data_IF_934056435158
#
_entry.id   IF_934056435158
#
_cell.length_a   1.000
_cell.length_b   1.000
_cell.length_c   1.000
_cell.angle_alpha   90.00
_cell.angle_beta   90.00
_cell.angle_gamma   90.00
#
_symmetry.space_group_name_H-M   'P 1'
#
loop_
_entity.id
_entity.type
_entity.pdbx_description
1 polymer ?
#
# COMPACT_ATOMS: atom_id res chain seq x y z
N UNK A 1 -8.63 18.64 7.80
CA UNK A 1 -9.99 18.01 6.49
C UNK A 1 -8.58 18.11 5.80
N UNK A 2 -8.23 16.94 5.43
CA UNK A 2 -6.62 17.01 4.18
C UNK A 2 -7.36 16.12 3.06
N UNK A 3 -7.10 15.97 1.90
CA UNK A 3 -6.97 15.14 0.89
C UNK A 3 -6.01 13.68 0.86
N UNK A 4 -6.64 12.49 1.22
CA UNK A 4 -5.81 11.35 0.99
C UNK A 4 -5.23 11.41 -0.14
N UNK A 5 -3.79 11.03 -0.86
CA UNK A 5 -2.73 10.76 -1.58
C UNK A 5 -2.15 9.87 -1.31
N UNK A 6 -1.52 8.58 -2.51
CA UNK A 6 -0.59 8.00 -2.63
C UNK A 6 1.01 8.82 -3.36
N UNK A 7 1.66 8.41 -2.43
CA UNK A 7 3.18 8.73 -3.08
C UNK A 7 3.84 8.10 -3.58
N UNK A 8 4.38 8.00 -4.79
CA UNK A 8 5.24 6.95 -5.34
C UNK A 8 6.13 7.20 -6.06
N UNK A 9 7.43 6.76 -5.68
CA UNK A 9 8.57 6.79 -6.51
C UNK A 9 8.84 5.94 -8.01
N UNK A 10 9.20 6.11 -8.60
CA UNK A 10 9.58 5.12 -9.84
C UNK A 10 11.22 4.75 -10.62
N UNK A 11 11.58 3.74 -10.52
CA UNK A 11 13.12 3.58 -11.41
C UNK A 11 12.44 2.96 -12.43
N UNK A 12 13.90 2.80 -13.39
CA UNK A 12 13.92 1.86 -14.30
C UNK A 12 14.85 0.92 -14.05
N UNK A 13 13.93 -0.74 -14.27
CA UNK A 13 14.88 -1.67 -13.71
C UNK A 13 15.37 -2.83 -15.29
N UNK A 14 16.55 -3.27 -15.56
CA UNK A 14 16.44 -4.49 -16.11
C UNK A 14 15.33 -5.41 -16.06
N UNK A 15 15.47 -6.42 -16.28
CA UNK A 15 14.39 -7.83 -16.97
C UNK A 15 14.86 -8.72 -15.57
N UNK A 16 16.31 -8.40 -15.06
CA UNK A 16 16.51 -9.39 -13.99
C UNK A 16 16.58 -9.09 -12.91
N UNK A 17 16.75 -7.55 -12.96
CA UNK A 17 16.47 -6.61 -11.64
C UNK A 17 14.70 -6.93 -11.24
N UNK A 18 14.13 -6.74 -12.13
CA UNK A 18 12.36 -6.94 -12.27
C UNK A 18 11.90 -8.30 -11.63
N UNK A 19 12.18 -9.49 -11.75
CA UNK A 19 12.48 -10.64 -10.93
C UNK A 19 12.55 -10.74 -9.70
N UNK A 20 12.98 -9.77 -8.86
CA UNK A 20 13.77 -9.59 -7.62
C UNK A 20 13.28 -8.15 -7.00
N UNK A 21 12.41 -7.25 -7.25
CA UNK A 21 11.84 -6.40 -7.45
C UNK A 21 10.71 -6.80 -6.43
N UNK A 22 11.61 -5.91 -5.10
CA UNK A 22 10.50 -6.09 -3.50
C UNK A 22 10.70 -4.58 -3.33
N UNK A 23 9.41 -3.56 -3.43
CA UNK A 23 9.45 -1.95 -3.47
C UNK A 23 9.37 -1.91 -1.62
N UNK A 24 9.11 -0.87 -1.12
CA UNK A 24 9.26 -0.84 0.01
C UNK A 24 7.42 -0.05 -0.14
N UNK A 25 6.71 -0.74 0.51
CA UNK A 25 5.40 0.18 0.43
C UNK A 25 5.21 0.24 2.40
N UNK A 26 4.59 1.57 2.63
CA UNK A 26 4.77 1.79 4.01
C UNK A 26 3.18 2.39 3.75
N UNK A 27 2.28 2.06 4.62
CA UNK A 27 1.06 1.82 5.51
C UNK A 27 0.79 2.68 6.68
N UNK A 28 -0.06 3.41 6.27
CA UNK A 28 -0.28 4.61 7.13
C UNK A 28 -1.51 4.82 8.07
N UNK A 29 -1.50 5.38 9.06
CA UNK A 29 -3.34 5.79 9.40
C UNK A 29 -3.83 7.24 9.16
N UNK A 30 -5.01 7.38 9.73
CA UNK A 30 -5.44 8.71 9.37
C UNK A 30 -4.39 10.42 10.20
N UNK A 31 -3.85 9.82 11.44
CA UNK A 31 -2.55 10.98 11.17
C UNK A 31 -1.14 10.82 10.89
N UNK A 32 -1.33 9.95 9.82
CA UNK A 32 -0.06 9.20 9.33
C UNK A 32 1.38 8.66 10.21
N UNK A 33 0.47 8.44 11.44
CA UNK A 33 1.36 7.45 12.02
C UNK A 33 1.84 5.52 10.95
N UNK A 34 2.83 5.28 10.62
CA UNK A 34 3.01 3.82 10.24
C UNK A 34 2.41 2.48 10.98
N UNK A 35 1.55 2.24 10.12
CA UNK A 35 1.06 0.84 10.79
C UNK A 35 1.21 -0.58 10.13
N UNK A 36 1.94 -0.41 9.09
CA UNK A 36 2.79 -1.46 8.58
C UNK A 36 3.73 -1.10 7.52
N UNK A 37 4.75 -1.97 6.88
CA UNK A 37 5.71 -2.08 6.13
C UNK A 37 5.87 -3.37 4.91
N UNK A 38 5.62 -3.14 3.91
CA UNK A 38 6.17 -4.15 3.44
C UNK A 38 6.67 -4.17 1.79
N UNK A 39 6.11 -5.69 0.82
CA UNK A 39 6.78 -5.44 -0.47
C UNK A 39 5.45 -5.76 -1.07
N UNK A 40 4.28 -5.70 -0.93
CA UNK A 40 3.41 -6.35 -1.74
C UNK A 40 2.03 -4.55 -2.42
N UNK A 41 2.19 -3.82 -3.15
CA UNK A 41 1.24 -2.88 -3.45
C UNK A 41 0.06 -3.56 -3.57
N UNK A 42 0.04 -4.73 -3.77
CA UNK A 42 -1.59 -4.84 -4.20
C UNK A 42 -2.25 -5.19 -3.17
N UNK A 43 -1.57 -4.87 -2.01
CA UNK A 43 -2.76 -5.28 -0.67
C UNK A 43 -2.95 -3.63 -0.35
N UNK A 44 -4.34 -3.23 -0.38
CA UNK A 44 -4.74 -2.37 0.15
C UNK A 44 -5.41 -2.89 1.60
N UNK A 45 -4.37 -2.34 2.83
CA UNK A 45 -4.54 -2.23 3.91
C UNK A 45 -5.87 -1.38 4.29
N UNK A 46 -6.82 -1.36 4.14
CA UNK A 46 -8.04 -0.31 4.28
C UNK A 46 -8.04 -0.15 5.89
N UNK A 47 -7.51 0.98 6.01
CA UNK A 47 -7.21 1.30 7.59
C UNK A 47 -8.16 1.39 8.17
N UNK A 48 -9.55 0.65 7.63
CA UNK A 48 -10.97 0.47 8.90
C UNK A 48 -10.99 -0.91 9.79
N UNK A 49 -10.93 -0.61 10.55
CA UNK A 49 -11.59 -2.16 11.71
C UNK A 49 -12.41 -2.71 10.57
N UNK A 50 -12.77 -4.58 10.37
CA UNK A 50 -13.55 -5.13 9.35
C UNK A 50 -14.84 -4.37 9.89
N UNK A 51 -15.72 -3.59 9.71
CA UNK A 51 -16.84 -3.10 9.52
C UNK A 51 -17.12 -3.24 8.67
N UNK A 52 -17.93 -4.34 7.95
CA UNK A 52 -19.05 -5.12 7.04
C UNK A 52 -18.61 -5.51 5.58
N UNK A 53 -17.96 -6.94 5.12
CA UNK A 53 -18.05 -7.64 4.14
C UNK A 53 -19.37 -8.03 4.20
N UNK A 54 -20.64 -6.91 4.08
CA UNK A 54 -21.58 -7.96 3.60
C UNK A 54 -21.39 -8.25 2.37
N UNK A 55 -21.37 -9.72 1.79
CA UNK A 55 -21.02 -10.44 0.40
C UNK A 55 -22.12 -9.55 -0.49
N UNK A 56 -21.91 -9.18 -1.42
CA UNK A 56 -22.55 -8.83 -2.55
C UNK A 56 -22.72 -10.53 -3.18
N UNK A 57 -24.49 -10.66 -2.65
CA UNK A 57 -24.95 -11.76 -3.89
C UNK A 57 -26.01 -10.51 -5.11
#
# INVERSE_FOLDING_TARGET
>A
EGDKVIVASFGSYDEADLERYAPVVVHVDDENNVTAVDSDPSVLLDGRPNDGQEALL
#
